data_IF_017541702708
#
_entry.id   IF_017541702708
#
_cell.length_a   1.000
_cell.length_b   1.000
_cell.length_c   1.000
_cell.angle_alpha   90.00
_cell.angle_beta   90.00
_cell.angle_gamma   90.00
#
_symmetry.space_group_name_H-M   'P 1'
#
loop_
_entity.id
_entity.type
_entity.pdbx_description
1 polymer ?
#
# COMPACT_ATOMS: atom_id res chain seq x y z
N UNK A 1 -11.30 24.44 6.07
CA UNK A 1 -10.79 23.16 6.07
C UNK A 1 -9.89 22.95 6.47
N UNK A 2 -9.35 22.14 7.58
CA UNK A 2 -8.21 21.30 7.86
C UNK A 2 -7.56 20.78 6.74
N UNK A 3 -6.48 20.43 6.31
CA UNK A 3 -5.67 19.76 5.32
C UNK A 3 -4.19 19.16 6.16
N UNK A 4 -4.60 17.44 6.32
CA UNK A 4 -3.42 17.19 6.94
C UNK A 4 -2.55 16.32 5.52
N UNK A 5 -1.60 16.15 5.71
CA UNK A 5 -0.44 15.29 5.11
C UNK A 5 -0.88 14.28 5.13
N UNK A 6 -0.12 13.80 6.41
CA UNK A 6 -0.30 12.79 7.51
C UNK A 6 -0.21 12.59 9.10
N UNK A 7 -1.43 11.97 9.75
CA UNK A 7 -1.12 11.17 11.39
C UNK A 7 -0.02 10.55 11.07
N UNK A 8 1.05 10.22 12.28
CA UNK A 8 1.70 9.04 12.41
C UNK A 8 1.30 8.39 13.78
N UNK A 9 1.26 7.12 13.95
CA UNK A 9 1.31 6.46 15.25
C UNK A 9 2.31 5.07 15.83
N UNK A 10 2.95 5.11 16.60
CA UNK A 10 3.68 3.91 16.71
C UNK A 10 2.64 2.93 16.75
N UNK A 11 2.87 1.75 16.33
CA UNK A 11 2.30 0.68 16.99
C UNK A 11 3.26 -0.99 16.57
N UNK A 12 2.65 -1.89 17.20
CA UNK A 12 3.65 -3.54 17.07
C UNK A 12 2.48 -4.33 16.22
N UNK A 13 3.14 -4.12 14.86
CA UNK A 13 2.47 -5.35 13.56
C UNK A 13 2.10 -6.89 14.68
N UNK A 14 0.82 -7.35 14.55
CA UNK A 14 0.87 -8.78 14.62
C UNK A 14 1.16 -9.55 13.55
N UNK A 15 1.82 -10.80 13.45
CA UNK A 15 2.28 -12.00 12.70
C UNK A 15 1.13 -12.14 11.58
N UNK A 16 0.11 -11.52 11.63
CA UNK A 16 -0.97 -11.74 10.62
C UNK A 16 -0.75 -10.24 9.53
N UNK A 17 -0.60 -9.25 10.48
CA UNK A 17 -0.56 -8.08 9.22
C UNK A 17 1.08 -7.97 9.18
N UNK A 18 2.12 -8.92 9.28
CA UNK A 18 3.35 -8.79 8.79
C UNK A 18 3.05 -9.88 7.51
N UNK A 19 2.43 -10.94 7.86
CA UNK A 19 2.11 -11.32 6.64
C UNK A 19 1.48 -11.21 5.58
N UNK A 20 0.82 -10.13 5.84
CA UNK A 20 -0.25 -8.92 5.07
C UNK A 20 0.54 -8.21 4.31
N UNK A 21 1.79 -7.67 4.91
CA UNK A 21 2.85 -6.55 4.70
C UNK A 21 3.66 -7.78 3.61
N UNK A 22 4.13 -8.88 3.87
CA UNK A 22 4.86 -9.21 2.93
C UNK A 22 3.59 -9.64 1.37
N UNK A 23 2.67 -10.43 2.23
CA UNK A 23 2.25 -10.60 0.75
C UNK A 23 2.13 -9.42 -0.32
N UNK A 24 1.92 -7.98 0.00
CA UNK A 24 1.59 -6.54 -0.65
C UNK A 24 2.84 -6.04 -0.98
N UNK A 25 3.80 -6.37 -0.29
CA UNK A 25 5.20 -6.39 -0.91
C UNK A 25 5.33 -6.98 -2.39
N UNK A 26 4.96 -8.52 -1.99
CA UNK A 26 5.41 -9.59 -3.66
C UNK A 26 4.62 -9.30 -4.46
N UNK A 27 3.22 -8.59 -4.01
CA UNK A 27 2.47 -7.93 -5.07
C UNK A 27 3.03 -6.53 -6.26
N UNK A 28 3.29 -5.96 -5.18
CA UNK A 28 4.26 -4.57 -5.90
C UNK A 28 5.63 -4.95 -6.63
N UNK A 29 6.40 -6.17 -5.96
CA UNK A 29 7.78 -6.61 -6.80
C UNK A 29 7.12 -7.30 -7.92
N UNK A 30 5.98 -8.30 -7.95
CA UNK A 30 5.56 -9.14 -9.06
C UNK A 30 5.17 -7.78 -10.43
N UNK A 31 4.04 -6.58 -9.85
CA UNK A 31 3.86 -5.76 -10.82
C UNK A 31 5.15 -5.01 -11.16
N UNK A 32 6.01 -4.89 -10.61
CA UNK A 32 7.08 -4.25 -11.25
C UNK A 32 7.99 -4.88 -12.21
N UNK A 33 8.29 -6.28 -11.85
CA UNK A 33 9.12 -7.13 -12.82
C UNK A 33 8.51 -7.31 -14.13
N UNK A 34 6.85 -8.12 -14.31
CA UNK A 34 5.92 -7.49 -15.55
C UNK A 34 6.41 -6.42 -16.34
N UNK A 35 5.98 -5.06 -15.15
CA UNK A 35 6.34 -3.76 -15.90
C UNK A 35 7.86 -3.64 -16.73
N UNK A 36 8.48 -4.01 -16.32
CA UNK A 36 10.06 -4.24 -17.26
C UNK A 36 9.82 -5.11 -18.20
N UNK A 37 9.61 -6.31 -17.98
CA UNK A 37 9.49 -7.58 -18.72
C UNK A 37 9.12 -7.00 -20.21
N UNK A 38 7.83 -6.63 -19.84
CA UNK A 38 6.80 -6.52 -20.78
C UNK A 38 7.24 -4.87 -21.37
N UNK A 39 7.84 -3.87 -20.55
CA UNK A 39 8.07 -2.40 -20.86
C UNK A 39 6.63 -1.52 -21.19
N UNK A 40 5.47 -2.03 -19.81
CA UNK A 40 4.60 -1.50 -19.97
C UNK A 40 4.89 -0.19 -19.05
N UNK A 41 3.76 0.81 -19.53
CA UNK A 41 3.88 2.09 -19.18
C UNK A 41 2.56 2.89 -18.75
N UNK A 42 1.49 2.42 -18.56
CA UNK A 42 0.56 2.90 -18.68
C UNK A 42 -0.32 2.28 -17.32
N UNK A 43 -0.96 2.83 -15.93
CA UNK A 43 -1.72 2.61 -15.25
C UNK A 43 -2.76 1.15 -16.09
N UNK A 44 -3.52 1.27 -16.95
CA UNK A 44 -4.47 0.66 -17.69
C UNK A 44 -4.01 -0.61 -18.12
N UNK A 45 -2.75 -0.21 -18.94
CA UNK A 45 -2.42 -1.78 -19.49
C UNK A 45 -1.74 -2.79 -18.28
N UNK A 46 -1.20 -2.03 -17.46
CA UNK A 46 -0.29 -2.49 -16.13
C UNK A 46 -1.74 -3.50 -15.11
N UNK A 47 -2.70 -2.42 -15.33
CA UNK A 47 -3.89 -3.43 -14.51
C UNK A 47 -4.67 -4.57 -15.22
N UNK A 48 -4.87 -4.16 -16.54
CA UNK A 48 -5.59 -5.70 -17.54
C UNK A 48 -4.12 -6.77 -17.52
N UNK A 49 -3.21 -6.53 -17.67
CA UNK A 49 -1.82 -7.29 -17.44
C UNK A 49 -1.87 -8.07 -16.15
N UNK A 50 -1.86 -7.21 -14.98
CA UNK A 50 -1.47 -8.17 -13.94
C UNK A 50 -2.31 -8.50 -12.91
N UNK A 51 -3.49 -7.70 -12.68
CA UNK A 51 -4.77 -7.69 -11.67
C UNK A 51 -5.50 -9.13 -12.04
N UNK A 52 -5.43 -10.26 -12.65
CA UNK A 52 -5.46 -11.59 -12.39
C UNK A 52 -4.41 -12.18 -11.69
N UNK A 53 -3.29 -12.36 -11.82
CA UNK A 53 -2.09 -12.98 -11.40
C UNK A 53 -2.25 -12.27 -9.78
N UNK A 54 -2.20 -11.32 -9.42
CA UNK A 54 -2.57 -10.69 -7.97
C UNK A 54 -3.49 -11.26 -6.99
N UNK A 55 -4.25 -12.58 -7.59
CA UNK A 55 -5.05 -13.33 -6.97
C UNK A 55 -4.36 -14.28 -6.03
N UNK A 56 -3.56 -14.95 -6.95
CA UNK A 56 -1.96 -15.79 -6.94
C UNK A 56 -1.85 -15.45 -4.46
N UNK A 57 -1.83 -13.99 -4.55
CA UNK A 57 -1.11 -13.65 -3.32
C UNK A 57 -2.33 -14.07 -1.90
N UNK A 58 -3.71 -14.17 -2.58
CA UNK A 58 -4.93 -14.62 -1.48
C UNK A 58 -4.95 -13.69 -0.38
N UNK A 59 -5.11 -11.84 -1.16
CA UNK A 59 -5.17 -10.68 0.05
C UNK A 59 -6.68 -10.17 -0.70
N UNK A 60 -7.27 -9.58 -0.20
CA UNK A 60 -8.60 -8.70 -0.55
C UNK A 60 -8.21 -7.97 -1.91
N UNK A 61 -9.07 -8.20 -2.94
CA UNK A 61 -8.38 -7.17 -3.81
C UNK A 61 -8.69 -5.73 -3.60
N UNK A 62 -9.15 -5.03 -2.23
CA UNK A 62 -8.80 -3.50 -1.85
C UNK A 62 -7.42 -3.68 -2.08
N UNK A 63 -6.56 -4.43 -1.98
CA UNK A 63 -5.01 -3.78 -2.23
C UNK A 63 -4.52 -3.75 -3.32
N UNK A 64 -5.52 -4.51 -4.64
CA UNK A 64 -4.80 -4.22 -5.93
C UNK A 64 -4.68 -3.49 -6.87
N UNK A 65 -5.51 -2.06 -6.57
CA UNK A 65 -5.17 -0.97 -7.31
C UNK A 65 -4.16 0.02 -6.64
N UNK A 66 -3.65 -0.52 -5.27
CA UNK A 66 -2.90 0.69 -4.39
C UNK A 66 -0.78 -0.44 -4.68
N UNK A 67 -1.30 -1.33 -4.97
CA UNK A 67 -0.15 -2.44 -5.20
C UNK A 67 0.01 -2.10 -6.98
N UNK A 68 -0.42 -1.96 -7.77
CA UNK A 68 -0.09 -1.40 -8.76
C UNK A 68 0.23 0.08 -9.38
N UNK A 69 -0.75 0.59 -8.15
CA UNK A 69 -0.05 2.50 -8.29
C UNK A 69 1.33 2.50 -7.98
N UNK A 70 1.57 1.60 -7.06
CA UNK A 70 2.60 1.56 -6.03
C UNK A 70 4.04 1.30 -6.75
N UNK A 71 3.97 0.18 -7.97
CA UNK A 71 4.58 -0.09 -8.74
C UNK A 71 4.80 0.69 -9.74
N UNK A 72 3.81 1.62 -10.37
CA UNK A 72 3.82 2.30 -11.42
C UNK A 72 4.84 3.95 -11.09
N UNK A 73 4.41 4.03 -9.85
CA UNK A 73 5.19 5.70 -9.28
C UNK A 73 6.67 5.27 -9.13
N UNK A 74 7.16 3.86 -8.69
CA UNK A 74 8.26 3.20 -8.43
C UNK A 74 9.10 2.85 -9.89
N UNK A 75 8.57 2.59 -10.97
CA UNK A 75 9.38 2.50 -12.36
C UNK A 75 9.10 3.61 -13.23
N UNK A 76 7.93 4.40 -12.85
CA UNK A 76 8.34 5.70 -13.58
C UNK A 76 9.09 6.74 -13.33
N UNK A 77 9.66 6.65 -11.96
CA UNK A 77 10.94 7.16 -11.38
C UNK A 77 12.10 6.47 -11.93
N UNK A 78 12.10 5.27 -11.92
CA UNK A 78 13.68 4.73 -12.32
C UNK A 78 13.65 4.93 -13.92
N UNK A 79 12.73 5.37 -15.06
CA UNK A 79 12.59 5.42 -16.14
C UNK A 79 13.04 6.91 -16.23
N UNK A 80 12.72 7.67 -15.39
CA UNK A 80 12.46 9.21 -15.32
C UNK A 80 14.37 9.52 -15.81
N UNK A 81 14.94 8.30 -14.31
CA UNK A 81 16.31 8.60 -13.68
C UNK A 81 17.57 8.18 -14.92
N UNK A 82 17.06 6.88 -15.75
CA UNK A 82 17.20 6.59 -17.22
C UNK A 82 17.43 7.47 -18.17
N UNK A 83 16.06 8.26 -18.51
CA UNK A 83 16.15 9.12 -19.54
C UNK A 83 17.13 10.43 -19.27
N UNK A 84 17.20 10.75 -18.00
CA UNK A 84 18.71 12.16 -17.26
C UNK A 84 19.66 11.18 -17.57
N UNK A 85 20.33 10.07 -18.30
CA UNK A 85 21.52 9.41 -17.81
C UNK A 85 22.23 8.98 -16.59
N UNK A 86 20.92 9.27 -15.54
CA UNK A 86 21.52 8.97 -14.16
C UNK A 86 21.56 7.55 -14.15
N UNK A 87 22.69 7.02 -13.24
CA UNK A 87 22.99 5.72 -12.62
C UNK A 87 21.46 5.05 -12.07
N UNK A 88 20.65 4.27 -12.16
CA UNK A 88 19.22 3.52 -11.69
C UNK A 88 19.34 2.43 -11.89
N UNK A 89 19.18 1.42 -10.59
CA UNK A 89 18.58 0.07 -10.94
C UNK A 89 16.97 -0.17 -10.88
N UNK A 90 16.86 -0.90 -10.85
CA UNK A 90 15.48 -2.05 -11.06
C UNK A 90 15.07 -1.96 -9.79
N UNK A 91 13.88 -1.20 -9.69
CA UNK A 91 13.16 -0.93 -8.10
C UNK A 91 12.96 -2.05 -7.91
N UNK A 92 13.28 -2.38 -6.26
CA UNK A 92 12.50 -3.74 -5.97
C UNK A 92 11.91 -3.01 -4.54
N UNK A 93 11.10 -3.03 -3.99
CA UNK A 93 10.78 -3.15 -2.78
C UNK A 93 10.68 -4.17 -1.55
N UNK A 94 11.91 -4.38 -0.61
CA UNK A 94 12.51 -5.04 0.78
C UNK A 94 11.81 -5.13 1.60
N UNK A 95 11.33 -3.75 1.97
CA UNK A 95 10.40 -3.73 3.58
C UNK A 95 9.07 -4.09 3.81
N UNK A 96 9.25 -4.92 4.31
CA UNK A 96 6.96 -5.26 4.35
C UNK A 96 6.67 -3.90 4.89
N UNK A 97 5.25 -3.97 4.03
CA UNK A 97 4.67 -2.58 3.91
C UNK A 97 2.92 -3.04 3.77
N UNK A 98 2.20 -2.27 4.19
CA UNK A 98 0.55 -2.66 3.15
C UNK A 98 0.18 -1.23 3.18
N UNK A 99 -0.45 -0.87 2.45
CA UNK A 99 -1.26 0.87 1.99
C UNK A 99 -2.30 0.55 1.35
N UNK A 100 -3.05 0.90 1.58
CA UNK A 100 -4.57 1.22 0.92
C UNK A 100 -5.15 2.22 0.46
N UNK A 101 -6.06 2.61 -0.15
CA UNK A 101 -7.25 3.89 0.04
C UNK A 101 -8.37 3.43 0.13
N UNK A 102 -8.82 2.21 -0.05
CA UNK A 102 -10.03 1.44 0.15
C UNK A 102 -10.13 0.19 0.62
N UNK A 103 -11.57 -0.27 1.32
CA UNK A 103 -11.84 -1.36 1.83
C UNK A 103 -11.66 -1.13 3.13
N UNK A 104 -11.14 0.01 4.19
CA UNK A 104 -11.09 0.16 5.05
C UNK A 104 -11.59 0.83 6.32
N UNK A 105 -11.89 0.87 7.70
CA UNK A 105 -12.87 2.03 7.75
C UNK A 105 -12.01 1.90 9.54
N UNK A 106 -12.64 3.49 9.97
CA UNK A 106 -12.27 3.34 10.81
C UNK A 106 -13.98 3.48 12.11
N UNK A 107 -13.45 2.76 13.20
CA UNK A 107 -15.26 2.66 13.94
C UNK A 107 -14.55 2.14 16.05
N UNK A 108 -15.08 3.27 16.47
CA UNK A 108 -14.94 2.43 17.90
C UNK A 108 -13.66 3.11 18.40
N UNK A 109 -13.19 3.69 17.89
CA UNK A 109 -11.65 4.23 17.51
C UNK A 109 -10.41 3.18 17.72
N UNK A 110 -10.73 2.47 16.33
CA UNK A 110 -9.72 1.45 15.49
C UNK A 110 -9.77 1.91 14.24
N UNK A 111 -8.42 1.45 13.60
CA UNK A 111 -8.88 0.88 12.42
C UNK A 111 -9.18 -0.14 12.08
N UNK A 112 -9.73 -0.51 10.85
CA UNK A 112 -9.96 -1.79 10.84
C UNK A 112 -9.55 -2.15 9.49
N UNK A 113 -8.79 -2.94 9.42
CA UNK A 113 -7.66 -3.18 8.37
C UNK A 113 -8.49 -4.63 7.97
N UNK A 114 -8.98 -4.82 5.96
CA UNK A 114 -9.15 -5.68 5.53
C UNK A 114 -8.03 -7.32 5.76
N UNK A 115 -7.90 -8.02 6.31
CA UNK A 115 -7.37 -9.25 6.47
C UNK A 115 -8.18 -10.17 5.28
N UNK A 116 -9.22 -10.89 4.90
CA UNK A 116 -10.12 -11.68 4.18
C UNK A 116 -11.59 -11.16 3.93
N UNK A 117 -12.07 -11.82 2.56
CA UNK A 117 -13.10 -11.19 2.73
C UNK A 117 -14.71 -11.12 3.81
N UNK A 118 -14.88 -9.58 4.28
CA UNK A 118 -15.43 -9.44 5.69
C UNK A 118 -15.21 -9.92 6.90
N UNK A 119 -13.62 -10.24 6.68
CA UNK A 119 -12.53 -10.63 8.06
C UNK A 119 -11.79 -9.04 8.56
N UNK A 120 -11.76 -8.77 9.34
CA UNK A 120 -11.19 -7.53 9.44
C UNK A 120 -10.00 -7.39 10.99
N UNK A 121 -9.22 -7.44 10.88
CA UNK A 121 -8.46 -6.79 12.41
C UNK A 121 -7.81 -5.13 12.41
N UNK A 122 -7.85 -5.26 13.87
CA UNK A 122 -8.44 -3.58 14.33
C UNK A 122 -7.45 -3.22 15.27
N UNK A 123 -7.08 -1.99 14.49
CA UNK A 123 -5.62 -1.81 15.43
C UNK A 123 -6.07 -0.41 15.81
N UNK A 124 -5.54 -0.51 17.27
CA UNK A 124 -6.40 0.88 18.25
C UNK A 124 -5.86 2.08 18.23
N UNK A 125 -5.93 3.34 17.87
CA UNK A 125 -5.82 4.83 17.45
C UNK A 125 -5.78 5.58 18.69
N UNK A 126 -4.29 6.01 19.14
CA UNK A 126 -4.32 6.65 19.93
C UNK A 126 -4.88 7.90 20.48
N UNK A 127 -4.33 8.84 21.30
CA UNK A 127 -5.73 10.03 21.87
C UNK A 127 -5.44 10.85 20.92
N UNK A 128 -4.01 11.05 20.33
CA UNK A 128 -3.61 12.11 19.43
C UNK A 128 -4.27 11.94 18.06
N UNK A 129 -3.86 10.76 17.76
CA UNK A 129 -4.20 10.36 16.35
C UNK A 129 -5.97 10.91 16.08
N UNK A 130 -6.70 10.26 17.05
CA UNK A 130 -8.12 9.93 17.15
C UNK A 130 -8.85 11.66 17.53
N UNK A 131 -7.67 12.67 18.28
CA UNK A 131 -7.98 14.04 18.22
C UNK A 131 -7.69 14.52 16.58
N UNK A 132 -6.87 14.00 15.82
CA UNK A 132 -6.48 14.61 14.59
C UNK A 132 -7.68 14.48 13.26
N UNK A 133 -7.98 13.24 13.33
CA UNK A 133 -8.92 12.53 12.35
C UNK A 133 -10.11 12.89 12.42
N UNK A 134 -10.68 13.71 14.17
CA UNK A 134 -12.01 14.04 14.26
C UNK A 134 -12.30 15.29 13.49
N UNK A 135 -10.91 16.10 12.72
CA UNK A 135 -11.32 17.39 11.97
C UNK A 135 -11.03 17.20 10.96
N UNK A 136 -10.88 15.83 10.13
CA UNK A 136 -10.76 15.57 8.60
C UNK A 136 -11.24 14.09 8.48
N UNK A 137 -11.74 13.84 7.01
CA UNK A 137 -11.56 12.82 6.52
C UNK A 137 -10.38 11.88 6.32
N UNK A 138 -10.05 10.82 6.95
CA UNK A 138 -8.83 9.93 6.39
C UNK A 138 -9.58 9.16 5.23
N UNK A 139 -8.47 9.04 3.86
CA UNK A 139 -8.35 8.91 2.60
C UNK A 139 -7.76 7.39 2.12
N UNK A 140 -6.56 7.12 3.39
CA UNK A 140 -5.51 6.18 3.05
C UNK A 140 -4.91 5.84 4.18
N UNK A 141 -4.40 4.59 4.58
CA UNK A 141 -3.56 4.38 5.50
C UNK A 141 -1.90 3.52 5.05
N UNK A 142 -1.44 3.77 5.60
CA UNK A 142 -0.07 3.14 5.53
C UNK A 142 0.76 2.35 6.61
N UNK A 143 1.52 1.86 6.55
CA UNK A 143 1.77 0.73 7.52
C UNK A 143 3.26 0.14 7.16
N UNK A 144 3.51 0.09 7.94
CA UNK A 144 5.31 -0.02 8.24
C UNK A 144 5.18 -1.87 9.72
N UNK A 145 6.18 -2.46 10.17
CA UNK A 145 6.12 -3.51 11.25
C UNK A 145 5.91 -2.55 12.42
N UNK A 146 6.19 -1.33 12.30
CA UNK A 146 6.41 -0.21 13.49
C UNK A 146 5.34 1.07 13.29
N UNK A 147 4.85 1.67 12.36
CA UNK A 147 4.41 2.51 12.00
C UNK A 147 3.02 2.68 11.24
N UNK A 148 2.06 3.39 11.72
CA UNK A 148 0.93 3.59 11.39
C UNK A 148 1.01 4.78 10.94
N UNK A 149 0.56 5.65 9.48
CA UNK A 149 0.39 6.53 8.65
C UNK A 149 -1.44 6.63 8.67
N UNK A 150 -1.91 8.05 8.99
CA UNK A 150 -3.51 7.56 8.23
C UNK A 150 -3.25 8.84 7.68
#
# INVERSE_FOLDING_TARGET
MYAYKAVKQDFIASDNLIGLMHKFTGMVNLVIGIMIEKNLTSRNSVSKETYHMLREYDMPSYYYPEAINKAVALVKTYRKRLKKKQKATIPHVYRPMLATYYGFRISNGNLMIPIAARTYESIPLNAHTLKVISAVKVHSFALSAYTLSL
#
